data_IF_562796568556
#
_entry.id   IF_562796568556
#
_cell.length_a   1.000
_cell.length_b   1.000
_cell.length_c   1.000
_cell.angle_alpha   90.00
_cell.angle_beta   90.00
_cell.angle_gamma   90.00
#
_symmetry.space_group_name_H-M   'P 1'
#
loop_
_entity.id
_entity.type
_entity.pdbx_description
1 polymer ?
#
# COMPACT_ATOMS: atom_id res chain seq x y z
N UNK A 1 15.44 0.72 -31.29
CA UNK A 1 16.10 -0.86 -31.00
C UNK A 1 17.10 -1.21 -30.40
N UNK A 2 16.79 -1.92 -29.55
CA UNK A 2 17.19 -2.92 -28.32
C UNK A 2 16.46 -2.88 -27.26
N UNK A 3 16.47 -4.15 -26.72
CA UNK A 3 16.13 -4.38 -25.52
C UNK A 3 16.35 -4.49 -24.19
N UNK A 4 15.75 -3.89 -23.41
CA UNK A 4 15.48 -5.22 -22.28
C UNK A 4 14.43 -5.40 -21.19
N UNK A 5 14.05 -6.32 -21.99
CA UNK A 5 12.74 -7.11 -20.77
C UNK A 5 13.39 -7.53 -19.71
N UNK A 6 12.97 -7.11 -18.53
CA UNK A 6 13.32 -7.77 -17.71
C UNK A 6 12.65 -8.90 -17.30
N UNK A 7 13.67 -9.99 -17.39
CA UNK A 7 13.18 -11.20 -17.30
C UNK A 7 12.09 -11.84 -15.99
N UNK A 8 11.72 -10.67 -15.28
CA UNK A 8 10.57 -10.84 -14.01
C UNK A 8 9.36 -10.44 -14.62
N UNK A 9 9.21 -9.31 -15.62
CA UNK A 9 8.12 -9.22 -16.49
C UNK A 9 7.55 -10.61 -17.38
N UNK A 10 8.65 -11.29 -17.98
CA UNK A 10 7.76 -12.08 -18.97
C UNK A 10 7.48 -13.44 -18.03
N UNK A 11 7.86 -13.87 -16.68
CA UNK A 11 7.78 -14.61 -15.99
C UNK A 11 6.43 -14.43 -15.13
N UNK A 12 6.32 -13.12 -14.68
CA UNK A 12 4.66 -12.82 -14.28
C UNK A 12 3.83 -12.89 -15.79
N UNK A 13 3.97 -12.51 -16.16
CA UNK A 13 2.71 -13.04 -18.15
C UNK A 13 3.14 -14.20 -18.13
N UNK A 14 3.60 -14.81 -17.95
CA UNK A 14 3.50 -16.70 -18.00
C UNK A 14 2.74 -16.93 -16.90
N UNK A 15 3.55 -16.68 -15.67
CA UNK A 15 2.13 -17.61 -14.97
C UNK A 15 0.86 -16.64 -14.79
N UNK A 16 0.84 -15.95 -15.32
CA UNK A 16 -0.78 -15.39 -15.27
C UNK A 16 -1.75 -15.87 -16.82
N UNK A 17 -0.87 -16.99 -17.31
CA UNK A 17 -1.27 -16.97 -18.89
C UNK A 17 -1.86 -19.02 -18.01
N UNK A 18 -0.90 -19.13 -17.25
CA UNK A 18 -1.40 -20.78 -16.50
C UNK A 18 -2.29 -20.83 -15.70
N UNK A 19 -2.59 -19.62 -14.78
CA UNK A 19 -3.78 -19.98 -14.30
C UNK A 19 -4.70 -19.55 -14.78
N UNK A 20 -5.17 -19.17 -16.08
CA UNK A 20 -6.21 -19.33 -17.25
C UNK A 20 -6.98 -20.74 -17.20
N UNK A 21 -5.83 -20.99 -17.55
CA UNK A 21 -5.69 -22.66 -18.12
C UNK A 21 -6.33 -23.40 -17.10
N UNK A 22 -5.49 -23.10 -15.71
CA UNK A 22 -6.07 -24.05 -14.85
C UNK A 22 -7.54 -23.93 -13.91
N UNK A 23 -7.87 -22.90 -14.21
CA UNK A 23 -9.69 -22.26 -14.01
C UNK A 23 -10.37 -23.30 -14.81
N UNK A 24 -10.15 -23.29 -16.01
CA UNK A 24 -10.93 -23.94 -16.95
C UNK A 24 -11.25 -25.24 -17.19
N UNK A 25 -9.85 -25.76 -16.46
CA UNK A 25 -9.96 -27.57 -16.60
C UNK A 25 -10.77 -28.16 -15.20
N UNK A 26 -11.34 -27.80 -14.47
CA UNK A 26 -11.89 -27.68 -13.10
C UNK A 26 -13.23 -27.29 -12.98
N UNK A 27 -13.93 -27.45 -13.56
CA UNK A 27 -15.68 -26.79 -13.36
C UNK A 27 -16.26 -28.66 -13.07
N UNK A 28 -16.23 -29.55 -12.30
CA UNK A 28 -17.53 -30.25 -12.56
C UNK A 28 -19.17 -29.09 -11.98
N UNK A 29 -20.25 -29.63 -12.33
CA UNK A 29 -21.31 -28.45 -12.22
C UNK A 29 -22.19 -29.19 -10.70
N UNK A 30 -21.40 -28.40 -9.98
CA UNK A 30 -22.45 -28.34 -8.16
C UNK A 30 -23.78 -28.02 -8.67
N UNK A 31 -24.80 -28.35 -8.29
CA UNK A 31 -26.34 -28.20 -8.41
C UNK A 31 -26.46 -27.42 -7.36
N UNK A 32 -27.17 -26.19 -7.31
CA UNK A 32 -27.99 -25.01 -6.76
C UNK A 32 -29.37 -25.09 -6.13
N UNK A 33 -29.74 -25.03 -5.32
CA UNK A 33 -31.43 -25.26 -5.22
C UNK A 33 -31.82 -23.85 -5.03
N UNK A 34 -32.80 -24.23 -5.62
CA UNK A 34 -33.51 -22.30 -5.52
C UNK A 34 -33.48 -21.49 -4.40
N UNK A 35 -33.61 -20.17 -4.65
CA UNK A 35 -33.76 -19.02 -3.24
C UNK A 35 -35.05 -19.08 -2.55
N UNK A 36 -35.35 -19.36 -1.65
CA UNK A 36 -36.58 -18.98 -1.06
C UNK A 36 -36.72 -17.43 -0.48
N UNK A 37 -37.52 -16.24 -0.85
CA UNK A 37 -37.23 -15.07 -0.61
C UNK A 37 -38.01 -14.46 0.98
N UNK A 38 -37.33 -13.87 1.40
CA UNK A 38 -37.71 -12.70 2.63
C UNK A 38 -36.51 -12.96 3.83
N UNK A 39 -35.41 -11.61 3.83
CA UNK A 39 -35.43 -11.11 4.66
C UNK A 39 -34.34 -9.95 4.38
N UNK A 40 -34.42 -8.57 4.28
CA UNK A 40 -33.52 -7.43 4.18
C UNK A 40 -32.36 -7.32 5.12
N UNK A 41 -31.14 -7.35 4.45
CA UNK A 41 -29.71 -7.23 4.89
C UNK A 41 -29.29 -5.95 4.31
N UNK A 42 -29.44 -4.50 5.86
CA UNK A 42 -28.99 -3.58 5.83
C UNK A 42 -27.15 -3.03 5.15
N UNK A 43 -27.11 -2.11 4.67
CA UNK A 43 -25.72 -1.61 4.37
C UNK A 43 -24.86 -1.99 5.47
N UNK A 44 -23.65 -2.79 5.29
CA UNK A 44 -22.88 -2.92 6.29
C UNK A 44 -21.76 -1.79 6.26
N UNK A 45 -22.10 -0.98 6.88
CA UNK A 45 -20.97 0.79 7.12
C UNK A 45 -19.92 -0.21 8.44
N UNK A 46 -19.01 -0.57 7.74
CA UNK A 46 -17.56 -0.87 8.12
C UNK A 46 -17.27 0.63 9.28
N UNK A 47 -17.84 1.26 9.97
CA UNK A 47 -17.26 1.98 10.87
C UNK A 47 -15.89 2.15 11.32
N UNK A 48 -15.13 2.34 10.41
CA UNK A 48 -13.83 2.37 11.41
C UNK A 48 -13.29 3.86 11.48
N UNK A 49 -12.87 4.27 12.49
CA UNK A 49 -13.11 5.65 13.23
C UNK A 49 -12.21 6.69 12.28
N UNK A 50 -12.80 7.43 11.34
CA UNK A 50 -12.06 8.30 10.41
C UNK A 50 -10.92 9.31 11.41
N UNK A 51 -9.90 9.10 10.85
CA UNK A 51 -8.89 10.22 11.85
C UNK A 51 -9.45 11.35 11.71
N UNK A 52 -9.66 12.24 12.98
CA UNK A 52 -9.78 13.70 13.38
C UNK A 52 -9.74 14.60 12.07
N UNK A 53 -10.39 15.93 12.07
CA UNK A 53 -9.30 16.95 11.20
C UNK A 53 -8.66 18.02 11.46
N UNK A 54 -8.46 17.13 12.58
CA UNK A 54 -6.80 18.03 12.85
C UNK A 54 -5.81 17.00 13.33
N UNK A 55 -6.16 15.74 13.37
CA UNK A 55 -5.05 14.89 12.87
C UNK A 55 -3.70 15.08 11.98
N UNK A 56 -2.30 15.08 12.35
CA UNK A 56 -1.57 15.51 11.70
C UNK A 56 -0.95 13.94 10.69
N UNK A 57 -1.10 13.83 9.65
CA UNK A 57 -1.09 13.15 8.60
C UNK A 57 0.73 13.34 7.95
N UNK A 58 1.28 11.98 8.19
CA UNK A 58 1.89 11.66 7.62
C UNK A 58 2.29 10.38 6.53
N UNK A 59 2.26 11.04 5.30
CA UNK A 59 2.89 10.11 4.13
C UNK A 59 3.98 9.23 4.27
N UNK A 60 3.62 8.01 4.16
CA UNK A 60 5.05 6.75 4.10
C UNK A 60 5.01 6.64 2.70
N UNK A 61 5.80 6.66 1.97
CA UNK A 61 6.46 5.61 0.74
C UNK A 61 8.06 5.22 0.53
N UNK A 62 7.67 5.05 -0.88
CA UNK A 62 9.05 4.31 -1.18
C UNK A 62 9.46 3.60 -1.20
N UNK A 63 10.99 2.33 -1.30
CA UNK A 63 11.25 1.23 -2.13
C UNK A 63 10.64 -0.01 -1.90
N UNK A 64 10.87 -0.62 -2.78
CA UNK A 64 10.36 -2.47 -2.80
C UNK A 64 11.32 -3.34 -1.80
N UNK A 65 10.56 -4.36 -1.71
CA UNK A 65 11.50 -5.09 -1.00
C UNK A 65 12.78 -5.33 -1.72
N UNK A 66 13.16 -5.98 -2.86
CA UNK A 66 14.80 -5.39 -3.34
C UNK A 66 15.68 -4.72 -3.28
N UNK A 67 15.31 -2.94 -2.95
CA UNK A 67 15.77 -2.17 -2.54
C UNK A 67 16.29 -2.22 -0.99
N UNK A 68 15.32 -2.82 -0.58
CA UNK A 68 15.26 -2.86 1.43
C UNK A 68 15.62 -4.03 1.74
N UNK A 69 16.71 -4.83 0.90
CA UNK A 69 16.87 -6.29 1.42
C UNK A 69 16.43 -7.58 0.90
N UNK A 70 15.38 -7.25 0.85
CA UNK A 70 14.98 -8.38 0.22
C UNK A 70 13.25 -8.59 0.79
N UNK A 71 12.78 -9.90 0.05
CA UNK A 71 11.16 -9.97 0.52
C UNK A 71 11.22 -10.51 1.93
N UNK A 72 12.45 -10.96 2.08
CA UNK A 72 12.46 -11.93 3.79
C UNK A 72 13.01 -10.92 5.00
N UNK A 73 12.54 -11.43 6.22
CA UNK A 73 13.37 -11.00 7.50
C UNK A 73 14.58 -10.56 7.28
N UNK A 74 14.65 -9.22 7.50
CA UNK A 74 16.47 -8.63 7.29
C UNK A 74 16.15 -7.28 8.07
N UNK A 75 18.28 -7.14 8.47
CA UNK A 75 17.89 -6.08 9.35
C UNK A 75 18.34 -4.84 8.65
N UNK A 76 17.62 -4.37 7.10
CA UNK A 76 17.47 -3.06 7.24
C UNK A 76 16.16 -2.82 6.85
N UNK A 77 15.28 -3.69 6.49
CA UNK A 77 13.54 -3.45 6.57
C UNK A 77 13.30 -3.18 8.22
N UNK A 78 14.31 -4.26 9.07
CA UNK A 78 13.70 -4.17 10.75
C UNK A 78 14.41 -2.48 11.15
N UNK A 79 15.95 -2.26 10.71
CA UNK A 79 16.59 -0.73 10.60
C UNK A 79 15.56 0.29 10.73
N UNK A 80 14.84 0.03 9.29
CA UNK A 80 14.42 1.15 8.59
C UNK A 80 12.55 1.56 9.30
N UNK A 81 12.16 -0.03 10.03
CA UNK A 81 10.57 0.19 10.61
C UNK A 81 11.11 0.73 11.76
N UNK A 82 11.81 0.81 12.30
CA UNK A 82 12.84 1.42 13.57
C UNK A 82 12.94 2.79 13.72
N UNK A 83 13.14 3.19 12.94
CA UNK A 83 13.57 4.76 12.57
C UNK A 83 12.13 5.27 11.89
N UNK A 84 10.79 4.71 11.08
CA UNK A 84 10.28 5.66 11.45
C UNK A 84 9.20 5.41 12.64
N UNK A 85 9.06 4.26 13.03
CA UNK A 85 8.99 4.30 14.59
C UNK A 85 8.93 5.21 15.38
N UNK A 86 10.63 5.62 15.24
CA UNK A 86 10.66 6.63 16.24
C UNK A 86 10.54 7.95 16.06
N UNK A 87 10.09 8.09 14.35
CA UNK A 87 10.03 9.60 13.83
C UNK A 87 8.48 9.75 14.42
N UNK A 88 7.73 8.74 14.29
CA UNK A 88 5.80 8.64 14.55
C UNK A 88 5.79 8.84 16.14
N UNK A 89 6.94 8.14 17.19
CA UNK A 89 6.37 8.51 18.34
C UNK A 89 6.82 9.29 18.78
N UNK A 90 8.06 10.08 18.04
CA UNK A 90 8.27 11.32 18.23
C UNK A 90 6.87 13.20 17.44
N UNK A 91 7.09 12.55 16.68
CA UNK A 91 5.77 13.66 16.08
C UNK A 91 4.92 13.42 17.19
N UNK A 92 4.09 12.21 17.71
CA UNK A 92 2.96 12.15 18.75
C UNK A 92 2.83 12.58 20.24
N UNK A 93 4.32 13.08 20.03
CA UNK A 93 4.88 13.68 21.58
C UNK A 93 4.66 14.81 21.07
N UNK A 94 4.36 15.48 19.78
CA UNK A 94 3.96 16.62 19.98
C UNK A 94 2.45 17.38 19.33
N UNK A 95 1.90 16.81 18.50
CA UNK A 95 0.67 16.54 18.42
C UNK A 95 -0.16 15.57 18.84
N UNK A 96 -1.38 16.52 19.33
CA UNK A 96 -2.62 15.13 19.85
C UNK A 96 -2.66 13.76 19.26
N UNK A 97 -2.98 13.99 17.74
CA UNK A 97 -3.07 12.77 17.39
C UNK A 97 -2.42 12.81 16.11
N UNK A 98 -1.57 12.06 15.38
CA UNK A 98 -0.99 11.55 14.44
C UNK A 98 -1.09 10.12 13.65
N UNK A 99 -1.26 9.99 12.40
CA UNK A 99 -1.32 9.61 11.65
C UNK A 99 -1.22 8.85 10.66
N UNK A 100 -0.16 7.75 9.94
CA UNK A 100 0.07 7.50 9.13
C UNK A 100 -0.41 7.08 8.06
N UNK A 101 0.05 7.69 6.74
CA UNK A 101 -1.01 7.47 5.23
C UNK A 101 0.09 6.57 4.32
N UNK A 102 -0.79 5.25 4.32
CA UNK A 102 0.33 4.39 3.49
C UNK A 102 -0.32 3.58 2.36
N UNK A 103 -0.23 3.11 1.43
CA UNK A 103 -1.11 2.50 -0.09
C UNK A 103 -0.11 1.00 0.33
N UNK A 104 -0.15 0.38 1.53
CA UNK A 104 0.12 -1.32 1.77
C UNK A 104 1.07 -1.28 0.87
N UNK A 105 1.46 -1.01 0.23
CA UNK A 105 2.33 -1.60 -1.09
C UNK A 105 3.74 -2.52 -0.61
N UNK A 106 4.28 -3.52 -0.83
CA UNK A 106 5.44 -4.09 -0.43
C UNK A 106 6.13 -3.15 -0.69
N UNK A 107 7.51 -3.48 0.74
CA UNK A 107 8.65 -2.92 1.08
C UNK A 107 8.11 -1.51 2.21
N UNK A 108 8.71 -0.49 1.80
CA UNK A 108 8.71 0.49 2.45
C UNK A 108 7.05 0.57 3.38
N UNK A 109 5.95 0.64 2.35
CA UNK A 109 4.34 0.70 3.01
C UNK A 109 4.09 0.14 3.85
N UNK A 110 4.28 -1.21 3.89
CA UNK A 110 4.05 -2.28 4.61
C UNK A 110 4.59 -2.23 6.04
N UNK A 111 6.03 -1.59 5.92
CA UNK A 111 6.62 -1.33 7.49
C UNK A 111 6.48 0.34 7.81
N UNK A 112 5.36 0.67 6.83
CA UNK A 112 5.38 2.10 7.49
C UNK A 112 3.74 1.84 8.26
N UNK A 113 2.87 0.84 8.02
CA UNK A 113 1.87 0.25 8.92
C UNK A 113 1.88 -0.17 9.73
N UNK A 114 3.35 -0.93 10.11
CA UNK A 114 3.67 -1.84 10.89
C UNK A 114 4.09 -0.69 12.16
N UNK A 115 5.16 0.22 11.54
CA UNK A 115 5.56 1.10 12.17
C UNK A 115 4.78 1.68 13.00
N UNK A 116 3.58 2.17 12.31
CA UNK A 116 2.71 3.08 13.27
C UNK A 116 1.59 2.27 14.31
N UNK A 117 1.70 1.00 14.02
CA UNK A 117 1.16 0.15 14.68
C UNK A 117 1.85 0.13 16.31
N UNK A 118 3.56 0.05 15.93
CA UNK A 118 4.28 -0.23 16.88
C UNK A 118 4.66 0.47 17.90
N UNK A 119 4.20 2.53 17.47
CA UNK A 119 4.15 3.20 17.85
C UNK A 119 3.20 3.94 18.59
N UNK A 120 1.69 3.65 18.30
CA UNK A 120 0.66 3.43 18.62
C UNK A 120 -0.22 4.49 18.33
N UNK A 121 -0.07 5.22 17.07
CA UNK A 121 -0.56 6.12 15.84
C UNK A 121 -1.56 5.79 15.80
N UNK A 122 -1.25 4.70 14.68
CA UNK A 122 -2.25 4.02 13.66
C UNK A 122 -2.81 5.02 12.40
N UNK A 123 -2.91 3.93 11.37
CA UNK A 123 -2.49 4.59 10.35
C UNK A 123 -3.61 3.89 9.06
N UNK A 124 -3.77 5.34 8.18
CA UNK A 124 -4.84 4.86 7.06
C UNK A 124 -4.41 4.12 5.83
N UNK A 125 -4.83 3.51 5.44
CA UNK A 125 -4.43 2.56 3.83
C UNK A 125 -5.24 3.54 2.49
N UNK A 126 -4.59 3.67 2.06
CA UNK A 126 -4.78 4.59 0.89
C UNK A 126 -4.89 3.74 -0.66
N UNK A 127 -5.68 3.08 -0.49
CA UNK A 127 -5.46 2.05 -2.07
C UNK A 127 -6.07 2.77 -3.54
N UNK A 128 -5.01 2.69 -4.21
CA UNK A 128 -5.20 3.29 -5.88
C UNK A 128 -6.77 2.44 -6.31
N UNK A 129 -7.05 0.80 -5.88
CA UNK A 129 -8.36 0.58 -6.49
C UNK A 129 -8.06 -0.56 -5.72
N UNK A 130 -9.68 -1.51 -5.29
CA UNK A 130 -9.76 -2.77 -5.22
C UNK A 130 -8.63 -4.10 -4.66
N UNK A 131 -8.56 -4.30 -3.99
CA UNK A 131 -7.44 -5.80 -3.95
C UNK A 131 -6.16 -5.63 -4.85
N UNK A 132 -5.09 -4.77 -4.44
CA UNK A 132 -3.84 -4.66 -5.02
C UNK A 132 -2.94 -5.78 -4.37
N UNK A 133 -3.47 -6.43 -3.39
CA UNK A 133 -2.66 -7.66 -3.31
C UNK A 133 -2.85 -9.19 -3.78
N UNK A 134 -3.97 -8.97 -4.32
CA UNK A 134 -4.63 -10.37 -5.29
C UNK A 134 -3.51 -10.99 -5.79
N UNK A 135 -2.82 -10.56 -7.00
CA UNK A 135 -1.32 -10.84 -7.64
C UNK A 135 -0.05 -11.46 -6.82
N UNK A 136 -0.15 -11.26 -5.26
CA UNK A 136 1.09 -11.10 -4.42
C UNK A 136 1.17 -12.59 -4.45
N UNK A 137 1.79 -13.27 -3.32
CA UNK A 137 2.03 -14.63 -2.69
C UNK A 137 0.97 -14.53 -1.83
N UNK A 138 0.33 -15.79 -1.44
CA UNK A 138 -0.49 -15.98 -0.30
C UNK A 138 -0.33 -15.61 0.85
N UNK A 139 0.91 -15.58 1.48
CA UNK A 139 1.52 -14.80 2.66
C UNK A 139 1.67 -13.50 2.92
N UNK A 140 1.86 -13.28 1.44
CA UNK A 140 1.96 -11.29 1.40
C UNK A 140 0.28 -10.92 1.32
N UNK A 141 -0.44 -11.51 0.91
CA UNK A 141 -1.85 -11.23 0.80
C UNK A 141 -2.50 -11.39 2.42
N UNK A 142 -2.13 -12.94 3.09
CA UNK A 142 -2.63 -13.07 4.54
C UNK A 142 -2.03 -11.27 5.33
N UNK A 143 -0.60 -11.66 5.02
CA UNK A 143 -0.60 -10.09 5.54
C UNK A 143 -0.67 -8.80 5.58
N UNK A 144 -0.99 -8.56 4.18
CA UNK A 144 -1.76 -7.26 3.75
C UNK A 144 -3.21 -7.41 4.30
N UNK A 145 -4.21 -8.41 4.26
CA UNK A 145 -5.30 -8.64 4.87
C UNK A 145 -5.14 -8.03 6.28
N UNK A 146 -4.41 -8.89 7.10
CA UNK A 146 -4.26 -8.36 8.35
C UNK A 146 -3.79 -6.89 8.86
N UNK A 147 -2.75 -6.66 7.88
CA UNK A 147 -2.70 -4.94 8.17
C UNK A 147 -4.16 -3.68 7.69
N UNK A 148 -5.13 -4.83 6.71
CA UNK A 148 -5.98 -3.80 6.31
C UNK A 148 -7.14 -3.93 7.83
N UNK A 149 -7.76 -4.76 8.40
CA UNK A 149 -8.14 -5.20 9.36
C UNK A 149 -7.56 -4.17 10.67
N UNK A 150 -6.46 -4.21 10.50
CA UNK A 150 -5.88 -2.62 11.40
C UNK A 150 -6.02 -1.33 11.30
N UNK A 151 -6.37 -1.03 10.07
CA UNK A 151 -6.37 0.43 9.55
C UNK A 151 -7.35 1.38 10.27
N UNK A 152 -6.90 2.22 10.66
CA UNK A 152 -7.87 3.32 11.36
C UNK A 152 -9.16 3.36 10.12
N UNK A 153 -8.89 3.71 9.05
CA UNK A 153 -9.60 3.38 7.64
C UNK A 153 -9.07 3.24 6.29
N UNK A 154 -9.41 3.25 5.89
CA UNK A 154 -9.40 2.53 3.96
C UNK A 154 -10.15 3.55 3.04
N UNK A 155 -9.33 3.89 2.08
CA UNK A 155 -9.56 5.04 1.60
C UNK A 155 -9.21 4.02 -0.27
N UNK A 156 -10.25 3.47 -0.61
CA UNK A 156 -10.11 3.38 -2.03
C UNK A 156 -10.49 4.63 -3.14
N UNK A 157 -9.40 5.03 -3.90
CA UNK A 157 -9.87 6.39 -5.06
C UNK A 157 -9.83 5.41 -6.33
N UNK A 158 -10.05 4.38 -7.04
CA UNK A 158 -10.98 3.81 -8.20
C UNK A 158 -12.03 3.26 -7.39
N UNK A 159 -13.16 3.02 -8.18
CA UNK A 159 -14.11 2.23 -7.92
C UNK A 159 -13.45 0.41 -8.20
N UNK A 160 -13.17 0.46 -9.40
CA UNK A 160 -12.88 -0.61 -10.48
C UNK A 160 -11.09 -0.99 -10.80
N UNK A 161 -11.33 -1.49 -10.15
CA UNK A 161 -9.80 -3.07 -10.41
C UNK A 161 -9.67 -2.60 -12.27
N UNK A 162 -8.01 -1.73 -12.44
CA UNK A 162 -7.54 -1.21 -14.08
C UNK A 162 -7.91 -2.76 -14.62
N UNK A 163 -8.16 -2.54 -15.99
CA UNK A 163 -7.91 -3.87 -17.42
C UNK A 163 -6.73 -4.15 -17.96
N UNK A 164 -5.56 -2.24 -17.65
CA UNK A 164 -4.81 -2.28 -18.25
C UNK A 164 -2.99 -1.85 -17.66
N UNK A 165 -1.81 -2.10 -18.13
CA UNK A 165 -1.18 -1.86 -16.97
C UNK A 165 -0.67 -0.12 -17.39
N UNK A 166 -1.60 0.24 -18.32
CA UNK A 166 -1.32 1.95 -18.24
C UNK A 166 -2.69 2.22 -17.44
N UNK A 167 -3.68 1.68 -16.93
CA UNK A 167 -4.63 2.28 -16.16
C UNK A 167 -4.24 2.11 -14.94
N UNK A 168 -3.55 0.61 -14.69
CA UNK A 168 -2.88 0.49 -13.15
C UNK A 168 -1.66 1.89 -12.84
N UNK A 169 -0.96 2.22 -13.95
CA UNK A 169 0.20 3.16 -13.65
C UNK A 169 -0.92 4.54 -13.18
N UNK A 170 -2.17 4.63 -14.23
CA UNK A 170 -2.79 6.55 -13.82
C UNK A 170 -3.61 6.08 -12.06
N UNK A 171 -3.97 4.93 -12.25
CA UNK A 171 -4.57 4.52 -10.78
C UNK A 171 -3.58 5.27 -9.52
N UNK A 172 -1.91 4.49 -9.57
CA UNK A 172 -1.12 4.81 -8.67
C UNK A 172 -0.62 6.02 -8.68
N UNK A 173 -0.73 6.73 -9.80
CA UNK A 173 -0.46 8.34 -10.25
C UNK A 173 -1.30 9.27 -9.56
N UNK A 174 -2.61 9.03 -9.20
CA UNK A 174 -4.08 9.52 -8.55
C UNK A 174 -3.66 9.08 -7.42
N UNK A 175 -3.18 8.30 -6.24
CA UNK A 175 -3.29 7.70 -5.42
C UNK A 175 -1.52 8.76 -4.80
N UNK A 176 -0.66 8.47 -5.49
CA UNK A 176 0.66 9.66 -4.94
C UNK A 176 -0.17 10.62 -4.78
N UNK A 177 -0.24 11.19 -5.92
CA UNK A 177 -1.02 12.66 -5.71
C UNK A 177 -2.15 13.01 -4.43
N UNK A 178 -2.69 11.92 -4.31
CA UNK A 178 -3.94 12.10 -3.19
C UNK A 178 -3.52 12.25 -1.83
N UNK A 179 -2.32 11.12 -1.52
CA UNK A 179 -1.14 11.67 -0.61
C UNK A 179 -0.40 12.97 -0.72
N UNK A 180 -0.02 12.87 -1.33
CA UNK A 180 0.99 14.81 -1.59
C UNK A 180 -0.28 15.68 -1.17
N UNK A 181 -1.37 15.48 -1.74
CA UNK A 181 -2.39 16.82 -1.33
C UNK A 181 -2.89 16.47 0.24
N UNK A 182 -3.06 15.40 1.09
CA UNK A 182 -3.67 15.33 2.15
C UNK A 182 -2.90 14.94 3.13
N UNK A 183 -1.68 14.92 2.99
CA UNK A 183 -0.28 14.30 4.13
C UNK A 183 -0.09 16.20 4.50
N UNK A 184 0.57 16.37 5.73
CA UNK A 184 1.12 17.52 6.25
C UNK A 184 2.79 17.43 6.22
N UNK A 185 3.35 15.83 6.34
CA UNK A 185 4.72 15.44 6.32
C UNK A 185 4.98 14.24 5.75
N UNK A 186 5.72 13.59 4.94
CA UNK A 186 6.35 12.78 4.49
C UNK A 186 7.56 11.98 5.37
N UNK A 187 7.15 10.62 5.02
CA UNK A 187 8.81 10.19 5.23
C UNK A 187 8.79 8.81 4.05
N UNK A 188 10.05 9.35 3.26
CA UNK A 188 10.08 8.61 1.88
C UNK A 188 12.06 7.85 2.20
N UNK A 189 11.34 6.37 1.75
CA UNK A 189 12.73 5.65 1.43
C UNK A 189 13.20 5.95 0.39
N UNK A 190 14.00 6.07 0.54
CA UNK A 190 15.05 6.30 -0.81
C UNK A 190 16.65 6.05 -0.84
N UNK A 191 17.29 5.39 -1.51
CA UNK A 191 18.26 4.73 -2.02
C UNK A 191 19.95 5.93 -2.74
N UNK A 192 18.66 6.48 -3.05
CA UNK A 192 19.96 7.78 -4.02
C UNK A 192 20.21 7.28 -5.38
N UNK A 193 19.13 6.88 -5.76
CA UNK A 193 19.13 5.91 -7.23
C UNK A 193 18.07 6.88 -8.13
N UNK A 194 18.49 6.82 -9.26
CA UNK A 194 17.27 7.06 -10.35
C UNK A 194 16.30 6.36 -10.68
N UNK A 195 14.91 6.51 -9.99
CA UNK A 195 14.09 5.45 -10.20
C UNK A 195 12.98 6.29 -9.73
N UNK A 196 11.70 5.79 -9.79
CA UNK A 196 10.43 6.26 -9.36
C UNK A 196 10.34 6.82 -8.15
N UNK A 197 11.00 6.43 -7.61
CA UNK A 197 11.03 7.12 -5.56
C UNK A 197 11.72 8.35 -6.13
N UNK A 198 12.89 8.52 -6.48
CA UNK A 198 13.45 9.63 -6.88
C UNK A 198 11.93 10.91 -7.47
N UNK A 199 11.20 10.41 -8.30
CA UNK A 199 10.34 11.67 -8.36
C UNK A 199 9.52 12.00 -7.23
N UNK A 200 9.04 10.74 -6.83
CA UNK A 200 7.98 10.85 -5.80
C UNK A 200 9.03 11.59 -4.39
N UNK A 201 9.69 11.36 -4.39
CA UNK A 201 10.96 12.52 -3.60
C UNK A 201 10.38 13.49 -3.73
N UNK A 202 10.91 13.80 -4.90
CA UNK A 202 10.69 15.58 -5.35
C UNK A 202 9.61 16.51 -5.29
N UNK A 203 8.28 14.68 -5.90
CA UNK A 203 7.05 15.43 -5.57
C UNK A 203 6.52 15.97 -4.60
N UNK A 204 7.36 14.77 -3.46
CA UNK A 204 6.90 15.56 -1.63
C UNK A 204 7.57 16.90 -1.75
N UNK A 205 8.36 16.83 -2.02
CA UNK A 205 9.56 18.06 -0.96
C UNK A 205 8.81 19.79 -1.91
N UNK A 206 8.92 19.33 -3.54
CA UNK A 206 8.11 20.08 -3.78
C UNK A 206 6.37 21.37 -3.30
N UNK A 207 5.74 19.76 -2.54
CA UNK A 207 4.70 20.07 -2.19
C UNK A 207 4.68 20.63 -0.34
N UNK A 208 5.51 19.60 -0.01
CA UNK A 208 6.11 20.12 1.73
C UNK A 208 6.64 20.59 2.12
N UNK A 209 8.04 20.66 1.17
CA UNK A 209 9.12 21.42 1.27
C UNK A 209 9.82 20.59 2.56
N UNK A 210 10.21 21.31 3.72
CA UNK A 210 11.24 20.74 4.84
C UNK A 210 10.46 19.76 5.30
N UNK A 211 9.12 19.65 5.47
CA UNK A 211 8.69 18.57 6.11
C UNK A 211 8.80 17.11 5.52
N UNK A 212 9.78 16.97 4.77
CA UNK A 212 10.01 15.55 4.43
C UNK A 212 11.14 14.81 4.83
N UNK A 213 10.96 14.09 5.42
CA UNK A 213 11.87 12.75 5.83
C UNK A 213 12.35 11.74 5.01
N UNK A 214 13.95 12.51 4.59
CA UNK A 214 14.35 10.73 4.03
C UNK A 214 15.02 9.89 4.94
N UNK A 215 14.70 8.61 4.29
CA UNK A 215 15.55 7.66 5.06
C UNK A 215 16.43 6.90 4.02
N UNK A 216 16.99 6.27 4.18
CA UNK A 216 18.37 5.81 3.36
C UNK A 216 18.41 4.23 4.16
N UNK A 217 18.51 3.58 2.96
CA UNK A 217 18.38 1.50 3.60
C UNK A 217 19.32 1.41 3.83
#
# INVERSE_FOLDING_TARGET
KGHSGSRWNDRADELAVMGRDQAAGAMEPVSVPAPSSAASATDAEHGAAAASDGARKIAVVGHRPPEIGGYGKNPVADGLRRQMKEILVAKASMYDEVVALTGLQLGTETLAAEAAIDAGTGFIAVLAFPDPSARWPKPAQQHFDNLIDQAIDVVILDKDIPGSGMQVAKSFGRRDRWLQNNADEAIVVWDGGKNGVEKQLRDFESFLGDNVWRLEP
#
